data_IF_209759489668
#
_entry.id   IF_209759489668
#
_cell.length_a   1.000
_cell.length_b   1.000
_cell.length_c   1.000
_cell.angle_alpha   90.00
_cell.angle_beta   90.00
_cell.angle_gamma   90.00
#
_symmetry.space_group_name_H-M   'P 1'
#
loop_
_entity.id
_entity.type
_entity.pdbx_description
1 polymer ?
#
# COMPACT_ATOMS: atom_id res chain seq x y z
N UNK A 1 8.15 -32.63 2.76
CA UNK A 1 9.43 -31.60 3.42
C UNK A 1 9.63 -32.45 4.78
N UNK A 2 10.22 -33.24 4.73
CA UNK A 2 10.60 -33.87 6.25
C UNK A 2 11.99 -33.02 6.71
N UNK A 3 11.46 -32.34 7.66
CA UNK A 3 12.94 -32.21 8.91
C UNK A 3 12.06 -33.16 9.55
N UNK A 4 12.97 -33.69 10.58
CA UNK A 4 12.86 -34.38 11.69
C UNK A 4 12.43 -33.14 12.90
N UNK A 5 11.69 -33.15 13.59
CA UNK A 5 11.77 -32.11 14.86
C UNK A 5 13.25 -31.84 14.99
N UNK A 6 13.31 -30.97 15.10
CA UNK A 6 14.61 -30.86 16.02
C UNK A 6 15.38 -30.25 16.92
N UNK A 7 15.50 -31.46 17.62
CA UNK A 7 15.47 -31.26 18.78
C UNK A 7 16.79 -31.71 19.12
N UNK A 8 17.91 -30.40 20.22
CA UNK A 8 19.24 -30.77 20.46
C UNK A 8 19.75 -29.75 19.51
N UNK A 9 19.01 -28.19 19.37
CA UNK A 9 20.00 -27.37 18.77
C UNK A 9 20.83 -26.47 19.73
N UNK A 10 21.99 -26.46 19.61
CA UNK A 10 23.20 -26.25 20.33
C UNK A 10 23.16 -25.01 20.16
N UNK A 11 23.41 -24.21 21.71
CA UNK A 11 23.81 -22.95 21.83
C UNK A 11 24.65 -22.06 21.18
N UNK A 12 24.11 -21.01 21.06
CA UNK A 12 24.45 -19.93 19.76
C UNK A 12 25.81 -19.70 19.91
N UNK A 13 26.88 -19.91 19.32
CA UNK A 13 28.27 -18.93 18.91
C UNK A 13 28.47 -18.58 17.90
N UNK A 14 29.42 -17.64 17.37
CA UNK A 14 29.48 -17.06 16.02
C UNK A 14 29.98 -18.28 15.41
N UNK A 15 30.32 -19.15 15.69
CA UNK A 15 30.58 -20.46 14.33
C UNK A 15 29.37 -20.60 14.12
N UNK A 16 28.10 -21.08 14.79
CA UNK A 16 27.21 -21.26 14.72
C UNK A 16 26.27 -20.62 13.92
N UNK A 17 26.08 -19.21 14.24
CA UNK A 17 25.84 -18.63 13.99
C UNK A 17 26.19 -17.96 12.33
N UNK A 18 26.87 -18.03 12.04
CA UNK A 18 27.38 -17.54 10.65
C UNK A 18 27.57 -18.99 9.81
N UNK A 19 27.50 -20.25 10.38
CA UNK A 19 27.94 -21.61 10.11
C UNK A 19 26.89 -22.21 9.81
N UNK A 20 25.73 -22.17 10.26
CA UNK A 20 24.66 -23.27 10.25
C UNK A 20 23.92 -22.51 9.28
N UNK A 21 23.61 -23.24 7.85
CA UNK A 21 22.80 -23.29 7.28
C UNK A 21 22.21 -24.15 6.75
N UNK A 22 20.81 -24.62 6.27
CA UNK A 22 20.02 -25.33 5.67
C UNK A 22 19.72 -24.99 4.49
N UNK A 23 19.32 -26.21 3.81
CA UNK A 23 18.34 -25.80 2.27
C UNK A 23 17.11 -26.38 2.33
N UNK A 24 16.16 -25.31 1.31
CA UNK A 24 14.94 -25.58 1.14
C UNK A 24 14.68 -25.26 -0.60
N UNK A 25 14.96 -27.02 -1.25
CA UNK A 25 14.89 -27.11 -2.53
C UNK A 25 13.95 -26.16 -3.67
N UNK A 26 12.38 -26.18 -2.54
CA UNK A 26 11.48 -25.24 -3.34
C UNK A 26 11.96 -23.68 -2.87
N UNK A 27 11.93 -23.36 -1.79
CA UNK A 27 11.86 -21.76 -1.55
C UNK A 27 13.50 -21.36 -1.99
N UNK A 28 14.52 -22.11 -2.78
CA UNK A 28 15.44 -21.46 -3.26
C UNK A 28 15.59 -21.69 -4.66
N UNK A 29 15.17 -22.32 -5.11
CA UNK A 29 14.16 -22.47 -6.58
C UNK A 29 13.73 -21.37 -6.99
N UNK A 30 12.78 -21.50 -6.46
CA UNK A 30 11.81 -19.95 -6.08
C UNK A 30 12.62 -18.71 -5.94
N UNK A 31 13.36 -18.52 -5.44
CA UNK A 31 14.16 -17.19 -5.17
C UNK A 31 15.34 -17.10 -6.33
N UNK A 32 15.69 -18.30 -6.79
CA UNK A 32 16.88 -18.19 -8.20
C UNK A 32 15.85 -17.80 -9.28
N UNK A 33 14.95 -18.43 -9.60
CA UNK A 33 13.67 -18.02 -10.67
C UNK A 33 13.22 -16.64 -10.81
N UNK A 34 13.14 -16.15 -9.36
CA UNK A 34 12.64 -14.81 -9.08
C UNK A 34 13.76 -13.77 -9.18
N UNK A 35 14.93 -14.14 -9.12
CA UNK A 35 16.21 -13.26 -9.74
C UNK A 35 16.65 -13.32 -11.35
N UNK A 36 16.69 -14.75 -11.78
CA UNK A 36 16.52 -14.76 -12.86
C UNK A 36 15.56 -14.43 -14.12
N UNK A 37 14.33 -13.75 -12.97
CA UNK A 37 13.54 -13.53 -13.71
C UNK A 37 13.47 -12.26 -13.97
N UNK A 38 13.82 -11.36 -12.99
CA UNK A 38 13.94 -10.09 -12.95
C UNK A 38 14.94 -9.52 -13.40
N UNK A 39 15.94 -9.94 -13.35
CA UNK A 39 17.48 -9.72 -14.21
C UNK A 39 17.08 -10.06 -15.33
N UNK A 40 16.71 -11.01 -16.01
CA UNK A 40 16.36 -10.94 -17.56
C UNK A 40 15.14 -10.11 -18.18
N UNK A 41 14.21 -9.44 -16.65
CA UNK A 41 13.03 -8.18 -17.33
C UNK A 41 14.04 -6.94 -17.68
N UNK A 42 15.11 -6.67 -16.43
CA UNK A 42 15.80 -5.26 -16.54
C UNK A 42 16.91 -5.39 -17.88
N UNK A 43 17.34 -6.46 -17.91
CA UNK A 43 17.96 -6.21 -19.40
C UNK A 43 17.55 -6.49 -20.32
N UNK A 44 16.56 -6.84 -20.94
CA UNK A 44 15.26 -6.89 -21.75
C UNK A 44 14.65 -4.75 -21.93
N UNK A 45 14.64 -4.24 -20.70
CA UNK A 45 14.31 -3.25 -20.47
C UNK A 45 15.38 -1.78 -21.07
N UNK A 46 16.65 -2.46 -20.71
CA UNK A 46 17.56 -2.18 -21.60
C UNK A 46 17.85 -1.91 -22.36
N UNK A 47 17.79 -3.25 -23.29
CA UNK A 47 16.94 -3.53 -24.66
C UNK A 47 16.20 -2.34 -25.60
N UNK A 48 14.86 -2.06 -24.76
CA UNK A 48 14.45 -1.21 -25.19
C UNK A 48 14.51 0.00 -24.66
N UNK A 49 16.01 0.33 -24.60
CA UNK A 49 16.00 1.41 -24.39
C UNK A 49 15.10 2.66 -22.77
N UNK A 50 14.51 1.73 -22.04
CA UNK A 50 13.59 2.08 -20.75
C UNK A 50 14.77 2.25 -19.93
N UNK A 51 14.91 3.58 -18.96
CA UNK A 51 15.44 3.81 -18.26
C UNK A 51 15.43 3.18 -16.60
N UNK A 52 15.28 2.14 -16.44
CA UNK A 52 15.41 1.15 -15.09
C UNK A 52 16.35 1.70 -14.19
N UNK A 53 15.88 2.19 -13.19
CA UNK A 53 16.70 2.49 -11.75
C UNK A 53 17.44 1.51 -11.41
N UNK A 54 18.88 1.60 -10.78
CA UNK A 54 19.38 0.15 -10.24
C UNK A 54 19.05 0.31 -9.15
N UNK A 55 18.71 1.29 -7.99
CA UNK A 55 18.07 0.85 -6.63
C UNK A 55 17.26 0.48 -6.77
N UNK A 56 16.37 -0.21 -7.94
CA UNK A 56 14.87 -1.10 -7.47
C UNK A 56 15.87 -2.59 -7.81
N UNK A 57 17.17 -2.51 -8.81
CA UNK A 57 17.10 -4.07 -8.89
C UNK A 57 17.95 -4.52 -7.45
N UNK A 58 18.41 -3.21 -6.95
CA UNK A 58 19.25 -3.54 -5.70
C UNK A 58 18.70 -3.94 -4.43
N UNK A 59 16.77 -2.81 -4.38
CA UNK A 59 16.22 -3.47 -3.50
C UNK A 59 15.58 -4.97 -3.93
N UNK A 60 15.31 -5.12 -4.88
CA UNK A 60 14.99 -6.64 -5.31
C UNK A 60 15.79 -7.65 -4.79
N UNK A 61 17.17 -7.81 -5.21
CA UNK A 61 18.05 -8.44 -5.18
C UNK A 61 18.37 -8.65 -3.26
N UNK A 62 17.92 -7.90 -2.70
CA UNK A 62 18.30 -7.09 -1.05
C UNK A 62 17.48 -8.08 -0.38
N UNK A 63 15.38 -7.82 -1.20
CA UNK A 63 14.61 -8.88 -0.74
C UNK A 63 14.73 -10.47 -0.60
N UNK A 64 15.86 -10.47 -2.00
CA UNK A 64 15.82 -11.90 -2.46
C UNK A 64 16.36 -12.69 -1.55
N UNK A 65 17.94 -12.04 -1.07
CA UNK A 65 18.69 -12.30 0.27
C UNK A 65 17.91 -11.90 1.07
N UNK A 66 17.20 -11.55 1.86
CA UNK A 66 16.52 -11.30 3.20
C UNK A 66 15.58 -12.43 3.52
N UNK A 67 14.66 -13.18 2.07
CA UNK A 67 14.28 -14.01 2.15
C UNK A 67 15.36 -15.90 2.59
N UNK A 68 16.24 -15.89 1.81
CA UNK A 68 17.23 -16.62 1.94
C UNK A 68 18.24 -16.80 3.45
N UNK A 69 18.19 -15.61 3.73
CA UNK A 69 18.67 -15.57 5.37
C UNK A 69 17.57 -15.58 6.26
N UNK A 70 16.60 -15.35 6.16
CA UNK A 70 15.41 -15.62 6.97
C UNK A 70 14.93 -17.00 6.98
N UNK A 71 14.72 -18.05 5.87
CA UNK A 71 14.93 -19.33 5.76
C UNK A 71 15.30 -20.45 5.98
N UNK A 72 16.89 -19.98 4.98
CA UNK A 72 17.85 -20.65 5.23
C UNK A 72 19.07 -20.67 6.45
N UNK A 73 19.37 -19.46 6.56
CA UNK A 73 20.64 -18.71 7.41
C UNK A 73 20.07 -19.77 9.19
N UNK A 74 20.84 -19.59 10.21
CA UNK A 74 21.00 -19.48 11.82
C UNK A 74 19.75 -19.24 12.36
N UNK A 75 19.06 -17.97 11.44
CA UNK A 75 18.05 -16.98 11.85
C UNK A 75 16.78 -18.80 11.61
N UNK A 76 16.80 -19.26 10.60
CA UNK A 76 15.75 -19.91 10.57
C UNK A 76 15.68 -21.44 11.45
N UNK A 77 17.23 -21.53 11.52
CA UNK A 77 17.36 -22.39 12.83
C UNK A 77 16.57 -22.62 14.38
N UNK A 78 17.26 -21.30 14.54
CA UNK A 78 17.16 -21.00 16.10
C UNK A 78 15.94 -20.11 16.16
N UNK A 79 15.18 -20.04 15.20
CA UNK A 79 13.37 -19.52 15.20
C UNK A 79 12.68 -21.02 15.92
N UNK A 80 13.12 -21.99 15.98
CA UNK A 80 12.47 -22.86 16.25
C UNK A 80 12.64 -23.47 17.56
N UNK A 81 13.77 -22.72 18.33
CA UNK A 81 14.21 -23.29 19.53
C UNK A 81 13.87 -21.60 20.65
N UNK A 82 14.04 -20.39 19.75
CA UNK A 82 13.67 -19.07 20.59
C UNK A 82 12.49 -18.67 19.75
N UNK A 83 11.32 -17.84 20.74
CA UNK A 83 10.58 -17.34 20.51
C UNK A 83 10.83 -16.02 19.55
N UNK A 84 11.75 -15.54 20.58
CA UNK A 84 12.10 -14.20 20.27
C UNK A 84 13.29 -13.81 18.85
N UNK A 85 13.87 -15.19 18.50
CA UNK A 85 14.32 -14.60 17.41
C UNK A 85 13.06 -15.21 15.73
N UNK A 86 12.13 -16.07 16.36
CA UNK A 86 10.81 -16.29 15.25
C UNK A 86 10.31 -14.76 15.59
N UNK A 87 9.95 -13.92 16.01
CA UNK A 87 9.72 -12.49 16.13
C UNK A 87 10.31 -11.99 15.15
N UNK A 88 11.89 -11.93 15.41
CA UNK A 88 12.83 -11.20 13.95
C UNK A 88 12.71 -12.01 12.55
N UNK A 89 11.98 -13.03 12.46
CA UNK A 89 11.84 -13.67 11.36
C UNK A 89 10.45 -12.97 10.65
N UNK A 90 9.47 -13.23 11.77
CA UNK A 90 8.11 -12.59 11.42
C UNK A 90 8.14 -11.07 10.69
N UNK A 91 8.77 -10.20 11.89
CA UNK A 91 8.89 -8.67 11.32
C UNK A 91 9.89 -8.84 9.66
N UNK A 92 10.89 -9.27 9.86
CA UNK A 92 11.56 -9.37 8.34
C UNK A 92 10.47 -9.95 6.94
N UNK A 93 9.84 -10.79 7.61
CA UNK A 93 8.59 -11.42 6.38
C UNK A 93 7.66 -10.57 6.31
N UNK A 94 6.85 -9.50 6.97
CA UNK A 94 5.97 -8.86 7.27
C UNK A 94 5.73 -7.30 7.00
N UNK A 95 7.30 -6.92 7.19
CA UNK A 95 7.53 -6.05 6.85
C UNK A 95 8.80 -4.95 5.86
N UNK A 96 10.02 -5.71 6.13
CA UNK A 96 11.33 -5.43 5.46
C UNK A 96 11.00 -5.89 4.14
N UNK A 97 10.94 -7.47 3.98
CA UNK A 97 10.98 -8.15 2.64
C UNK A 97 9.95 -7.33 1.77
N UNK A 98 8.69 -7.34 1.95
CA UNK A 98 7.52 -6.19 1.22
C UNK A 98 7.73 -5.46 0.88
N UNK A 99 8.56 -4.24 2.05
CA UNK A 99 8.72 -3.11 1.45
C UNK A 99 9.83 -2.71 0.24
N UNK A 100 11.16 -3.55 0.70
CA UNK A 100 12.05 -3.68 -0.62
C UNK A 100 11.56 -4.38 -1.68
N UNK A 101 10.56 -5.40 -1.86
CA UNK A 101 10.04 -6.30 -2.88
C UNK A 101 9.02 -4.77 -3.72
N UNK A 102 8.14 -4.15 -2.59
CA UNK A 102 7.78 -2.87 -3.43
C UNK A 102 8.59 -1.78 -4.11
N UNK A 103 9.00 -1.62 -3.18
CA UNK A 103 10.19 -0.47 -4.07
C UNK A 103 11.24 -1.15 -5.21
N UNK A 104 11.36 -2.21 -5.39
CA UNK A 104 12.28 -3.09 -6.45
C UNK A 104 10.93 -2.53 -7.79
N UNK A 105 9.49 -2.85 -7.70
CA UNK A 105 8.42 -1.94 -8.23
C UNK A 105 8.64 -3.53 -9.84
N UNK A 106 8.22 -4.45 -9.16
CA UNK A 106 8.42 -6.36 -10.22
C UNK A 106 7.03 -5.74 -11.06
N UNK A 107 5.90 -5.35 -10.65
CA UNK A 107 5.04 -5.92 -11.62
C UNK A 107 5.11 -4.10 -12.23
N UNK A 108 5.41 -3.35 -12.21
CA UNK A 108 6.13 -2.04 -13.68
C UNK A 108 7.01 -2.68 -14.20
N UNK A 109 7.75 -3.03 -13.76
CA UNK A 109 8.66 -3.87 -14.60
C UNK A 109 8.52 -4.66 -15.74
N UNK A 110 7.87 -5.64 -15.44
CA UNK A 110 6.86 -6.90 -15.90
C UNK A 110 5.84 -6.21 -16.98
N UNK A 111 4.97 -5.14 -16.80
CA UNK A 111 4.05 -3.96 -17.23
C UNK A 111 5.37 -3.92 -18.65
N UNK A 112 6.39 -2.65 -18.24
CA UNK A 112 6.91 -2.12 -19.12
C UNK A 112 7.74 -3.02 -20.11
N UNK A 113 8.55 -4.18 -20.06
CA UNK A 113 9.29 -4.68 -20.10
C UNK A 113 8.98 -6.17 -20.51
N UNK A 114 7.92 -6.47 -20.54
CA UNK A 114 7.45 -8.00 -20.64
C UNK A 114 6.55 -8.06 -22.22
N UNK A 115 6.40 -7.03 -22.42
CA UNK A 115 4.74 -7.08 -23.75
C UNK A 115 3.73 -7.49 -23.22
N UNK A 116 3.32 -7.73 -21.81
CA UNK A 116 2.36 -8.02 -21.37
C UNK A 116 1.11 -7.14 -20.47
N UNK A 117 1.71 -5.90 -20.81
CA UNK A 117 1.15 -4.77 -20.02
C UNK A 117 -0.75 -4.91 -20.71
N UNK A 118 -1.11 -5.17 -21.33
CA UNK A 118 -2.73 -5.06 -21.56
C UNK A 118 -3.00 -6.24 -20.61
N UNK A 119 -2.74 -7.61 -20.54
CA UNK A 119 -3.02 -8.65 -19.53
C UNK A 119 -2.88 -7.97 -17.70
N UNK A 120 -1.96 -7.37 -18.40
CA UNK A 120 -1.58 -6.68 -16.13
C UNK A 120 -2.31 -5.83 -16.23
N UNK A 121 -3.18 -4.51 -17.09
CA UNK A 121 -4.13 -3.90 -16.54
C UNK A 121 -5.36 -4.40 -16.59
N UNK A 122 -5.60 -5.43 -17.31
CA UNK A 122 -7.07 -6.55 -17.13
C UNK A 122 -6.83 -6.83 -15.88
N UNK A 123 -5.52 -7.60 -15.07
CA UNK A 123 -5.56 -8.64 -13.64
C UNK A 123 -5.72 -6.76 -12.87
N UNK A 124 -5.17 -5.86 -13.28
CA UNK A 124 -5.22 -4.78 -11.92
C UNK A 124 -6.28 -4.30 -12.27
N UNK A 125 -7.29 -4.13 -13.16
CA UNK A 125 -8.67 -3.80 -13.15
C UNK A 125 -9.72 -4.84 -12.74
N UNK A 126 -9.15 -6.24 -12.45
CA UNK A 126 -10.29 -6.85 -11.81
C UNK A 126 -10.84 -6.88 -10.61
N UNK A 127 -11.98 -7.21 -10.04
CA UNK A 127 -12.67 -6.97 -9.11
C UNK A 127 -11.84 -7.43 -7.95
N UNK A 128 -10.98 -8.86 -8.03
CA UNK A 128 -10.20 -9.44 -6.93
C UNK A 128 -9.19 -9.11 -6.45
N UNK A 129 -8.20 -8.30 -7.64
CA UNK A 129 -7.03 -7.49 -7.12
C UNK A 129 -7.34 -6.48 -6.71
N UNK A 130 -8.74 -5.80 -6.56
CA UNK A 130 -8.91 -4.27 -6.32
C UNK A 130 -9.36 -4.46 -4.50
N UNK A 131 -10.00 -5.61 -4.75
CA UNK A 131 -10.82 -5.79 -2.70
C UNK A 131 -8.70 -6.58 -2.60
N UNK A 132 -8.29 -7.36 -2.80
CA UNK A 132 -6.91 -7.85 -2.04
C UNK A 132 -6.07 -7.03 -1.76
N UNK A 133 -5.69 -5.70 -2.49
CA UNK A 133 -5.06 -4.75 -2.71
C UNK A 133 -5.97 -3.26 -1.71
N UNK A 134 -6.93 -3.70 -1.16
CA UNK A 134 -7.97 -2.32 -0.56
C UNK A 134 -7.80 -2.59 1.22
N UNK A 135 -7.24 -1.20 1.19
CA UNK A 135 -7.72 -0.99 2.72
C UNK A 135 -8.80 -1.81 4.33
N UNK A 136 -9.52 -1.75 3.18
CA UNK A 136 -10.27 -2.62 4.03
C UNK A 136 -10.83 -4.08 4.13
N UNK A 137 -9.56 -4.66 2.95
CA UNK A 137 -9.40 -6.17 3.36
C UNK A 137 -7.77 -6.22 4.13
N UNK A 138 -6.71 -5.24 3.48
CA UNK A 138 -5.23 -5.12 4.19
C UNK A 138 -5.32 -5.27 5.67
N UNK A 139 -6.26 -4.10 6.12
CA UNK A 139 -5.33 -3.98 7.26
C UNK A 139 -6.38 -5.08 8.42
N UNK A 140 -8.05 -5.58 8.39
CA UNK A 140 -8.13 -6.52 9.07
C UNK A 140 -7.57 -7.67 8.75
N UNK A 141 -7.18 -8.16 7.45
CA UNK A 141 -6.26 -8.98 7.24
C UNK A 141 -4.74 -9.24 8.23
N UNK A 142 -3.98 -7.88 7.83
CA UNK A 142 -2.77 -7.75 8.61
C UNK A 142 -3.24 -7.95 10.06
N UNK A 143 -4.28 -7.38 10.66
CA UNK A 143 -4.63 -7.46 11.95
C UNK A 143 -4.83 -8.77 12.08
N UNK A 144 -6.11 -9.57 11.94
CA UNK A 144 -6.21 -10.71 11.62
C UNK A 144 -5.11 -11.92 11.93
N UNK A 145 -3.58 -11.96 10.97
CA UNK A 145 -2.67 -12.39 11.02
C UNK A 145 -1.99 -12.07 12.26
N UNK A 146 -1.99 -10.75 12.88
CA UNK A 146 -1.18 -10.89 13.94
C UNK A 146 -1.58 -11.28 15.37
N UNK A 147 -2.95 -11.05 15.67
CA UNK A 147 -4.23 -11.66 16.36
C UNK A 147 -4.19 -13.31 16.60
N UNK A 148 -4.24 -13.54 15.66
CA UNK A 148 -4.62 -15.01 15.37
C UNK A 148 -3.06 -15.96 15.83
N UNK A 149 -2.12 -15.59 15.12
CA UNK A 149 -0.96 -16.74 14.72
C UNK A 149 -0.53 -16.21 16.46
N UNK A 150 -0.86 -14.99 17.43
CA UNK A 150 0.06 -14.58 18.11
C UNK A 150 -1.00 -14.38 19.55
N UNK A 151 -1.59 -14.64 19.96
CA UNK A 151 -3.04 -14.82 20.78
C UNK A 151 -3.74 -15.88 20.87
N UNK A 152 -3.41 -17.01 20.19
CA UNK A 152 -4.09 -18.72 20.03
C UNK A 152 -3.30 -19.17 20.18
N UNK A 153 -3.71 -20.51 20.39
CA UNK A 153 -2.60 -22.06 19.92
C UNK A 153 -1.90 -21.63 18.48
N UNK A 154 -2.13 -21.44 18.07
CA UNK A 154 -1.35 -21.39 16.57
C UNK A 154 0.24 -21.13 16.70
N UNK A 155 0.57 -20.28 17.20
CA UNK A 155 2.13 -20.83 17.99
C UNK A 155 2.67 -22.00 18.14
N UNK A 156 1.71 -22.75 19.50
CA UNK A 156 2.06 -23.98 19.50
C UNK A 156 1.56 -25.50 18.72
N UNK A 157 0.59 -24.96 17.69
CA UNK A 157 0.36 -26.13 16.50
C UNK A 157 1.51 -25.82 15.79
N UNK A 158 1.49 -24.52 15.27
CA UNK A 158 2.38 -24.61 14.18
C UNK A 158 4.56 -24.95 14.23
N UNK A 159 4.56 -24.88 15.73
CA UNK A 159 5.73 -25.28 16.51
C UNK A 159 6.10 -26.95 16.04
N UNK A 160 5.25 -27.19 16.36
CA UNK A 160 4.83 -29.05 16.18
C UNK A 160 4.56 -29.97 14.60
N UNK A 161 4.22 -28.73 14.09
CA UNK A 161 3.13 -29.28 12.55
C UNK A 161 4.54 -28.17 11.35
N UNK A 162 5.50 -28.89 10.60
CA UNK A 162 6.06 -27.95 9.65
C UNK A 162 5.56 -27.68 8.61
N UNK A 163 4.14 -27.74 8.20
CA UNK A 163 3.62 -27.57 7.05
C UNK A 163 2.64 -26.06 7.64
N UNK A 164 2.29 -26.14 8.97
CA UNK A 164 1.86 -25.05 9.44
C UNK A 164 2.76 -24.03 9.35
N UNK A 165 3.93 -23.91 9.60
CA UNK A 165 5.26 -23.10 9.72
C UNK A 165 5.54 -22.53 8.45
N UNK A 166 5.08 -23.34 7.75
CA UNK A 166 5.62 -22.87 6.13
C UNK A 166 4.54 -21.70 5.69
N UNK A 167 3.25 -22.34 5.56
CA UNK A 167 2.25 -21.91 5.75
C UNK A 167 2.18 -20.48 6.16
N UNK A 168 3.07 -20.62 7.60
CA UNK A 168 2.86 -18.93 8.36
C UNK A 168 3.84 -18.25 7.66
N UNK A 169 4.99 -18.87 7.23
CA UNK A 169 6.24 -17.94 6.56
C UNK A 169 5.60 -17.14 5.61
N UNK A 170 4.64 -18.00 4.48
CA UNK A 170 4.08 -17.44 3.02
C UNK A 170 3.03 -16.32 3.53
N UNK A 171 1.81 -16.80 4.69
CA UNK A 171 0.91 -15.65 5.16
C UNK A 171 1.28 -14.92 5.01
N UNK A 172 2.59 -14.43 6.29
CA UNK A 172 3.31 -13.30 6.49
C UNK A 172 3.66 -12.24 5.55
N UNK A 173 4.69 -12.91 5.16
CA UNK A 173 4.99 -12.41 2.96
C UNK A 173 3.53 -11.81 2.40
N UNK A 174 3.20 -12.84 2.33
CA UNK A 174 2.12 -11.82 1.55
C UNK A 174 0.92 -11.00 1.86
N UNK A 175 0.68 -11.22 3.30
CA UNK A 175 -0.03 -10.59 4.48
C UNK A 175 0.59 -8.81 3.81
N UNK A 176 1.92 -8.79 4.35
CA UNK A 176 2.96 -7.62 4.18
C UNK A 176 3.12 -7.02 2.75
N UNK A 177 3.23 -7.79 1.95
CA UNK A 177 3.29 -7.56 0.39
C UNK A 177 1.88 -6.59 0.18
N UNK A 178 0.96 -7.29 0.13
CA UNK A 178 -0.11 -7.01 0.26
C UNK A 178 -0.87 -5.31 1.06
N UNK A 179 -0.74 -5.28 2.27
CA UNK A 179 -0.49 -4.03 2.96
C UNK A 179 0.38 -3.06 2.43
N UNK A 180 1.52 -3.06 2.01
CA UNK A 180 2.58 -2.27 1.51
C UNK A 180 2.05 -1.96 -0.14
N UNK A 181 2.00 -2.77 -0.87
CA UNK A 181 1.48 -2.74 -1.90
C UNK A 181 1.02 -1.33 -2.20
N UNK A 182 -0.61 -0.89 -1.70
CA UNK A 182 -1.22 0.55 -1.87
C UNK A 182 -0.26 1.54 -1.21
N UNK A 183 0.56 0.76 -0.01
CA UNK A 183 1.01 2.25 0.68
C UNK A 183 2.22 2.80 0.39
N UNK A 184 3.73 1.82 0.00
CA UNK A 184 4.86 2.44 -0.25
C UNK A 184 5.04 2.99 -1.39
N UNK A 185 4.46 3.38 -2.34
CA UNK A 185 4.46 4.16 -3.60
C UNK A 185 4.14 2.82 -4.90
N UNK A 186 4.53 3.71 -6.09
CA UNK A 186 3.62 3.12 -7.23
C UNK A 186 3.99 2.47 -8.18
N UNK A 187 3.55 0.79 -8.09
CA UNK A 187 3.63 -0.27 -9.25
C UNK A 187 2.22 0.13 -9.83
N UNK A 188 1.96 1.37 -10.46
CA UNK A 188 1.36 1.97 -11.80
C UNK A 188 -0.19 2.38 -11.29
N UNK A 189 -0.29 2.91 -9.98
CA UNK A 189 -1.05 3.43 -9.39
C UNK A 189 -2.44 2.85 -8.90
N UNK A 190 -2.21 1.83 -8.22
CA UNK A 190 -3.36 1.86 -7.47
C UNK A 190 -5.27 2.35 -6.88
N UNK A 191 -5.53 2.27 -8.16
CA UNK A 191 -7.25 3.67 -8.30
C UNK A 191 -7.89 3.26 -6.94
N UNK A 192 -8.55 4.08 -6.45
CA UNK A 192 -8.10 5.66 -6.80
C UNK A 192 -6.87 5.73 -6.16
N UNK A 193 -5.84 6.68 -6.51
CA UNK A 193 -4.59 6.82 -5.53
C UNK A 193 -5.00 7.80 -4.42
N UNK A 194 -4.38 7.03 -3.61
CA UNK A 194 -4.71 6.98 -2.18
C UNK A 194 -3.97 8.17 -1.80
N UNK A 195 -4.56 9.73 -1.04
CA UNK A 195 -3.78 10.96 -0.65
C UNK A 195 -2.84 10.44 0.22
N UNK A 196 -1.69 10.99 -0.09
CA UNK A 196 -0.44 10.34 1.21
C UNK A 196 -1.01 10.28 2.58
N UNK A 197 -1.78 11.18 3.29
CA UNK A 197 -2.54 11.68 4.84
C UNK A 197 -3.50 10.19 4.99
N UNK A 198 -4.07 9.70 3.97
CA UNK A 198 -4.98 8.68 3.89
C UNK A 198 -4.02 7.19 4.08
N UNK A 199 -2.49 7.06 3.58
CA UNK A 199 -1.52 6.26 3.51
C UNK A 199 -1.06 6.10 4.91
N UNK A 200 -0.61 7.58 5.22
CA UNK A 200 -0.55 7.49 6.97
C UNK A 200 -1.33 7.03 8.22
N UNK A 201 -2.39 7.22 7.82
CA UNK A 201 -4.03 6.83 8.50
C UNK A 201 -4.13 5.75 8.57
N UNK A 202 -3.97 4.76 7.67
CA UNK A 202 -3.58 3.64 7.28
C UNK A 202 -2.84 2.66 8.20
N UNK A 203 -1.83 3.21 7.91
CA UNK A 203 -0.32 2.52 8.71
C UNK A 203 -0.11 2.61 10.34
N UNK A 204 -0.79 3.82 10.35
CA UNK A 204 -1.35 4.66 11.64
C UNK A 204 -1.83 3.10 12.61
N UNK A 205 -3.16 2.92 12.01
CA UNK A 205 -4.10 2.31 12.58
C UNK A 205 -3.55 0.57 12.70
N UNK A 206 -2.53 0.42 11.76
CA UNK A 206 -2.06 -1.00 11.81
C UNK A 206 -0.73 -1.50 13.11
N UNK A 207 -0.32 0.14 13.50
CA UNK A 207 0.63 0.45 15.07
C UNK A 207 -0.47 -0.39 15.66
N UNK A 208 -1.55 -0.19 15.81
CA UNK A 208 -2.50 -0.91 16.71
C UNK A 208 -2.50 -2.52 16.90
N UNK A 209 -2.69 -3.44 16.63
CA UNK A 209 -2.82 -4.88 16.46
C UNK A 209 -1.00 -4.90 17.13
N UNK A 210 0.14 -4.44 16.31
CA UNK A 210 1.78 -4.76 16.59
C UNK A 210 1.45 -4.39 17.99
N UNK A 211 0.74 -3.54 18.96
CA UNK A 211 1.35 -2.74 19.44
C UNK A 211 0.29 -3.60 21.08
N UNK A 212 -0.69 -4.03 20.58
CA UNK A 212 -1.59 -5.00 21.45
C UNK A 212 -1.49 -5.99 21.26
N UNK A 213 -0.45 -6.97 20.70
CA UNK A 213 0.19 -8.42 20.72
C UNK A 213 1.45 -8.42 21.20
N UNK A 214 2.16 -7.42 20.98
CA UNK A 214 3.58 -7.17 21.61
C UNK A 214 3.20 -6.44 23.68
N UNK A 215 2.48 -6.25 23.54
CA UNK A 215 2.18 -5.79 24.91
C UNK A 215 1.58 -6.96 25.63
N UNK A 216 0.72 -7.70 24.94
CA UNK A 216 0.57 -9.20 25.37
C UNK A 216 1.09 -10.26 25.31
N UNK A 217 2.06 -10.09 24.71
CA UNK A 217 3.19 -11.12 25.19
C UNK A 217 4.14 -11.02 26.03
N UNK A 218 4.60 -9.43 25.76
CA UNK A 218 5.42 -8.58 26.99
C UNK A 218 4.69 -8.61 28.30
N UNK A 219 3.73 -9.00 28.69
CA UNK A 219 3.06 -8.81 29.86
C UNK A 219 2.38 -9.88 30.52
N UNK A 220 2.56 -11.21 29.55
CA UNK A 220 1.81 -12.57 29.90
C UNK A 220 2.95 -13.09 31.02
N UNK A 221 1.70 -13.77 31.80
CA UNK A 221 3.05 -14.66 33.42
C UNK A 221 2.49 -16.12 32.75
N UNK A 222 1.81 -16.58 31.56
CA UNK A 222 1.77 -17.98 31.01
C UNK A 222 2.93 -18.05 29.99
N UNK A 223 2.97 -19.31 29.51
CA UNK A 223 3.62 -19.74 28.55
C UNK A 223 2.67 -19.94 27.19
N UNK A 224 2.46 -19.38 26.22
CA UNK A 224 1.88 -19.42 24.95
C UNK A 224 2.27 -20.83 23.85
N UNK A 225 3.36 -20.72 24.19
CA UNK A 225 4.13 -21.86 22.80
C UNK A 225 5.15 -22.76 23.66
N UNK A 226 4.97 -23.44 24.51
CA UNK A 226 6.00 -24.05 25.55
C UNK A 226 6.81 -24.97 24.82
N UNK A 227 6.31 -25.33 22.85
CA UNK A 227 7.21 -25.94 22.57
C UNK A 227 8.57 -25.68 21.97
N UNK A 228 8.84 -24.38 21.72
CA UNK A 228 9.89 -23.63 21.40
C UNK A 228 11.14 -23.26 22.54
N UNK A 229 10.98 -23.70 24.09
CA UNK A 229 11.97 -24.28 24.96
C UNK A 229 11.40 -25.47 25.25
N UNK A 230 10.86 -26.14 24.69
CA UNK A 230 10.83 -28.29 24.48
C UNK A 230 11.94 -28.30 23.57
N UNK A 231 12.53 -27.49 23.03
CA UNK A 231 13.83 -27.81 21.71
C UNK A 231 15.03 -27.67 22.46
N UNK A 232 15.31 -26.95 23.44
CA UNK A 232 16.40 -26.53 24.03
C UNK A 232 16.28 -26.83 25.23
N UNK A 233 17.68 -27.00 25.47
CA UNK A 233 18.83 -26.72 27.35
C UNK A 233 19.39 -25.59 27.72
N UNK A 234 19.37 -25.12 26.39
CA UNK A 234 20.34 -23.62 27.16
C UNK A 234 19.30 -22.43 27.01
N UNK A 235 20.28 -21.14 27.19
CA UNK A 235 19.13 -19.97 26.76
C UNK A 235 18.45 -19.42 27.93
N UNK A 236 16.91 -18.82 27.68
CA UNK A 236 16.57 -18.00 28.82
C UNK A 236 15.17 -19.23 28.98
N UNK A 237 14.47 -18.88 30.16
CA UNK A 237 13.07 -19.31 30.04
C UNK A 237 12.11 -19.18 29.18
N UNK A 238 11.15 -19.95 29.29
CA UNK A 238 10.04 -20.26 27.97
C UNK A 238 9.21 -18.58 28.18
N UNK A 239 9.11 -18.46 29.39
CA UNK A 239 8.51 -17.34 29.67
C UNK A 239 9.21 -16.14 29.23
N UNK A 240 10.67 -15.78 29.40
CA UNK A 240 11.58 -14.63 29.30
C UNK A 240 11.58 -14.25 28.19
N UNK A 241 11.84 -15.31 27.61
CA UNK A 241 12.20 -15.64 25.61
C UNK A 241 11.15 -14.89 25.48
N UNK A 242 9.51 -15.43 25.69
CA UNK A 242 8.09 -14.78 25.17
C UNK A 242 7.96 -13.62 25.67
N UNK A 243 8.08 -13.20 27.19
CA UNK A 243 8.30 -11.57 27.32
C UNK A 243 9.37 -10.55 25.77
N UNK A 244 10.64 -10.86 25.98
CA UNK A 244 11.60 -10.71 24.96
C UNK A 244 10.41 -10.41 23.37
N UNK A 245 9.98 -11.50 22.98
CA UNK A 245 9.96 -12.14 21.96
C UNK A 245 8.52 -10.52 21.93
N UNK A 246 8.02 -10.34 22.91
CA UNK A 246 6.81 -9.39 22.92
C UNK A 246 7.23 -7.69 22.59
N UNK A 247 8.80 -7.74 23.20
CA UNK A 247 9.27 -6.45 23.40
C UNK A 247 9.78 -6.23 21.77
N UNK A 248 9.93 -7.40 21.13
CA UNK A 248 10.60 -7.58 19.23
C UNK A 248 9.31 -6.73 19.23
N UNK A 249 8.69 -7.54 18.73
CA UNK A 249 7.37 -7.42 17.96
C UNK A 249 6.34 -5.72 18.25
N UNK A 250 6.66 -5.38 19.45
CA UNK A 250 5.99 -4.05 19.81
C UNK A 250 7.10 -3.01 19.09
N UNK A 251 8.40 -3.00 19.44
CA UNK A 251 9.23 -2.17 19.29
C UNK A 251 9.80 -2.03 17.99
N UNK A 252 9.90 -3.45 17.35
CA UNK A 252 10.02 -3.34 16.05
C UNK A 252 9.63 -3.36 15.14
N UNK A 253 7.83 -3.99 14.85
CA UNK A 253 6.80 -3.34 14.25
C UNK A 253 6.36 -1.91 13.88
N UNK A 254 6.26 -1.59 15.21
CA UNK A 254 5.92 -0.28 15.47
C UNK A 254 7.39 0.73 14.72
N UNK A 255 8.39 0.45 15.25
CA UNK A 255 9.65 1.40 15.14
C UNK A 255 9.63 1.03 13.18
N UNK A 256 9.38 0.11 12.55
CA UNK A 256 9.65 -0.36 11.44
C UNK A 256 8.46 0.63 10.69
N UNK A 257 7.01 0.44 11.18
CA UNK A 257 6.24 1.06 10.40
C UNK A 257 6.45 2.68 10.82
N UNK A 258 6.97 3.11 11.44
CA UNK A 258 7.01 4.03 12.43
C UNK A 258 8.32 4.96 10.67
N UNK A 259 9.24 4.00 10.47
CA UNK A 259 10.20 4.54 9.44
C UNK A 259 9.61 4.45 7.95
N UNK A 260 8.82 3.98 7.59
CA UNK A 260 7.83 3.48 6.50
C UNK A 260 6.62 4.96 6.29
N UNK A 261 6.41 4.85 7.38
CA UNK A 261 5.50 6.41 7.61
C UNK A 261 5.81 7.82 7.42
N UNK A 262 7.62 7.38 8.35
CA UNK A 262 8.52 9.26 7.70
C UNK A 262 8.68 8.69 5.85
N UNK A 263 8.93 7.98 5.23
CA UNK A 263 9.72 7.69 4.10
C UNK A 263 7.92 8.30 3.70
N UNK A 264 6.94 7.92 3.84
CA UNK A 264 5.57 8.52 3.00
C UNK A 264 5.33 9.65 3.22
N UNK A 265 5.79 10.63 4.41
CA UNK A 265 5.64 12.10 4.68
C UNK A 265 6.59 12.31 3.69
N UNK A 266 7.84 12.34 3.60
CA UNK A 266 8.94 12.74 3.40
C UNK A 266 8.60 12.84 1.59
N UNK A 267 7.56 11.71 1.17
CA UNK A 267 7.42 11.85 -0.65
C UNK A 267 6.30 12.91 -0.24
N UNK A 268 5.55 12.93 0.45
CA UNK A 268 4.42 13.95 0.80
C UNK A 268 4.56 15.40 0.20
N UNK A 269 5.97 15.43 1.26
CA UNK A 269 6.71 16.72 1.72
C UNK A 269 6.90 17.76 -0.11
N UNK A 270 7.84 16.33 -0.47
CA UNK A 270 8.16 16.33 -1.53
C UNK A 270 7.21 16.93 -3.04
N UNK A 271 5.96 16.42 -2.66
CA UNK A 271 5.10 16.44 -3.83
C UNK A 271 4.33 17.51 -3.41
N UNK A 272 3.81 18.05 -2.46
CA UNK A 272 3.24 19.41 -1.41
C UNK A 272 3.35 20.63 -2.15
N UNK A 273 4.58 20.90 -3.10
CA UNK A 273 4.65 21.90 -3.95
C UNK A 273 3.74 21.52 -5.24
N UNK A 274 3.00 20.33 -5.43
CA UNK A 274 1.66 20.40 -6.73
C UNK A 274 0.44 19.92 -5.85
N UNK A 275 -0.30 20.34 -5.55
CA UNK A 275 -1.56 20.07 -5.39
C UNK A 275 -2.26 18.99 -4.80
N UNK A 276 -1.72 17.88 -4.60
CA UNK A 276 -1.98 16.59 -4.16
C UNK A 276 -2.15 16.48 -2.24
N UNK A 277 -3.07 17.50 -1.73
CA UNK A 277 -3.57 17.81 -0.03
C UNK A 277 -5.16 16.41 -0.05
N UNK A 278 -5.29 16.56 1.27
CA UNK A 278 -6.61 15.83 1.23
C UNK A 278 -7.70 16.21 0.73
N UNK A 279 -7.47 17.60 0.75
CA UNK A 279 -9.09 18.56 0.09
C UNK A 279 -9.47 18.05 -0.80
N UNK A 280 -8.68 17.51 -2.31
CA UNK A 280 -9.77 17.64 -3.74
C UNK A 280 -9.65 16.16 -2.98
N UNK A 281 -9.20 15.13 -2.08
CA UNK A 281 -9.78 13.82 -1.98
C UNK A 281 -11.31 14.38 -1.17
N UNK A 282 -11.64 14.68 -0.12
CA UNK A 282 -12.30 15.04 0.29
C UNK A 282 -13.55 15.68 -0.34
N UNK A 283 -12.99 16.80 -0.93
CA UNK A 283 -14.33 17.25 -1.85
C UNK A 283 -15.09 16.12 -2.84
N UNK A 284 -13.97 15.31 -3.35
CA UNK A 284 -14.42 14.13 -4.65
C UNK A 284 -15.17 13.39 -4.03
N UNK A 285 -15.05 13.11 -2.11
CA UNK A 285 -15.98 12.27 -1.55
C UNK A 285 -17.49 12.97 -1.39
N UNK A 286 -17.18 14.22 -0.97
CA UNK A 286 -18.06 15.37 -0.79
C UNK A 286 -19.47 15.38 -1.96
N UNK A 287 -18.73 15.42 -3.06
CA UNK A 287 -19.57 15.41 -4.38
C UNK A 287 -20.17 14.27 -4.56
N UNK A 288 -19.33 13.07 -4.28
CA UNK A 288 -19.78 11.75 -4.51
C UNK A 288 -21.24 11.23 -3.88
N UNK A 289 -21.25 11.91 -2.57
CA UNK A 289 -21.71 11.94 -1.55
C UNK A 289 -23.52 12.57 -1.55
N UNK A 290 -23.00 13.55 -2.16
CA UNK A 290 -24.25 14.65 -2.26
C UNK A 290 -24.69 14.82 -3.74
N UNK A 291 -23.96 14.47 -4.92
CA UNK A 291 -24.74 13.93 -6.20
C UNK A 291 -24.81 12.83 -6.58
N UNK A 292 -24.54 11.53 -5.63
CA UNK A 292 -24.86 10.12 -6.32
C UNK A 292 -24.14 10.28 -7.31
N UNK A 293 -24.70 9.20 -8.54
CA UNK A 293 -23.68 8.67 -9.56
C UNK A 293 -23.68 9.37 -10.73
N UNK A 294 -24.34 10.66 -10.63
CA UNK A 294 -24.86 11.45 -11.47
C UNK A 294 -23.87 12.53 -11.74
N UNK A 295 -22.88 12.29 -12.53
CA UNK A 295 -21.53 13.60 -13.10
C UNK A 295 -22.54 14.51 -13.77
N UNK A 296 -22.53 15.67 -13.37
CA UNK A 296 -22.80 16.63 -13.98
C UNK A 296 -21.43 17.45 -13.73
N UNK A 297 -21.08 17.66 -14.82
CA UNK A 297 -20.33 18.03 -14.80
C UNK A 297 -20.17 19.35 -14.55
N UNK A 298 -20.18 20.39 -12.98
CA UNK A 298 -20.49 21.53 -12.38
C UNK A 298 -18.70 21.52 -12.85
N UNK A 299 -17.80 22.14 -13.61
CA UNK A 299 -16.44 22.61 -14.02
C UNK A 299 -15.78 23.16 -13.02
N UNK A 300 -14.87 22.59 -12.41
CA UNK A 300 -14.11 22.61 -11.25
C UNK A 300 -13.45 23.87 -11.68
N UNK A 301 -13.03 24.13 -12.58
CA UNK A 301 -12.33 25.78 -13.12
C UNK A 301 -13.17 26.83 -13.08
N UNK A 302 -14.30 26.79 -12.98
CA UNK A 302 -15.47 27.87 -12.83
C UNK A 302 -15.38 28.18 -11.60
N UNK A 303 -15.57 26.86 -10.62
CA UNK A 303 -15.16 27.23 -8.74
C UNK A 303 -13.89 27.86 -8.18
N UNK A 304 -12.74 26.91 -9.02
CA UNK A 304 -11.65 27.78 -8.71
C UNK A 304 -11.16 29.10 -9.14
N UNK A 305 -11.74 29.55 -10.52
CA UNK A 305 -11.74 30.96 -10.83
C UNK A 305 -12.49 31.93 -10.16
N UNK A 306 -14.07 31.33 -9.69
CA UNK A 306 -14.56 32.26 -8.64
C UNK A 306 -13.76 32.53 -7.10
N UNK A 307 -13.25 31.73 -6.83
CA UNK A 307 -12.14 31.64 -5.22
C UNK A 307 -11.47 32.65 -5.90
N UNK A 308 -10.34 33.05 -7.02
CA UNK A 308 -9.42 33.57 -7.53
C UNK A 308 -9.92 35.36 -7.83
N UNK A 309 -11.23 34.86 -8.16
CA UNK A 309 -11.59 36.56 -8.63
C UNK A 309 -12.04 36.48 -6.64
N UNK A 310 -12.63 35.77 -5.81
CA UNK A 310 -13.05 36.26 -4.67
C UNK A 310 -11.38 36.98 -3.54
N UNK A 311 -10.44 36.15 -3.98
CA UNK A 311 -9.43 36.55 -3.37
C UNK A 311 -8.46 37.60 -3.61
N UNK A 312 -8.96 37.84 -4.85
CA UNK A 312 -8.24 39.20 -5.97
C UNK A 312 -9.39 40.70 -5.11
N UNK A 313 -10.50 40.32 -4.98
CA UNK A 313 -11.56 41.30 -4.23
C UNK A 313 -11.39 41.27 -2.77
N UNK A 314 -10.71 40.21 -1.98
CA UNK A 314 -10.04 40.59 -0.81
C UNK A 314 -8.79 41.63 -0.59
N UNK A 315 -8.11 40.94 -1.97
CA UNK A 315 -6.57 41.96 -1.43
C UNK A 315 -6.78 43.18 -1.98
N UNK A 316 -8.13 43.99 -2.56
CA UNK A 316 -8.43 45.08 -2.39
C UNK A 316 -8.79 45.69 -1.96
N UNK A 317 -10.04 45.20 -0.63
CA UNK A 317 -10.03 45.24 0.16
C UNK A 317 -9.10 45.60 1.70
N UNK A 318 -8.16 44.88 1.36
CA UNK A 318 -7.03 45.24 2.36
C UNK A 318 -5.89 46.11 2.06
N UNK A 319 -6.15 46.51 0.77
CA UNK A 319 -5.00 47.47 0.03
C UNK A 319 -3.86 46.97 -0.10
N UNK A 320 -3.69 45.80 -0.54
CA UNK A 320 -2.74 44.99 -0.73
C UNK A 320 -2.81 45.10 -2.46
N UNK A 321 -1.95 45.53 -3.02
CA UNK A 321 -1.57 44.70 -4.62
C UNK A 321 -1.48 43.70 -5.14
N UNK A 322 -2.50 43.26 -5.76
CA UNK A 322 -1.79 41.25 -6.52
C UNK A 322 -0.82 41.27 -7.08
N UNK A 323 -0.41 40.08 -6.23
CA UNK A 323 0.89 39.65 -7.17
C UNK A 323 0.30 39.11 -8.27
N UNK A 324 1.28 39.63 -9.83
CA UNK A 324 1.24 38.57 -10.52
C UNK A 324 2.11 37.88 -10.59
N UNK A 325 2.18 37.02 -11.01
CA UNK A 325 3.03 35.57 -11.37
C UNK A 325 3.36 36.12 -13.11
N UNK A 326 4.24 35.71 -13.35
CA UNK A 326 4.83 35.84 -14.60
C UNK A 326 4.39 35.01 -15.83
N UNK A 327 3.31 35.61 -16.84
CA UNK A 327 2.88 34.96 -17.48
C UNK A 327 3.50 34.32 -18.47
N UNK A 328 3.34 32.84 -19.00
CA UNK A 328 3.94 31.56 -19.65
C UNK A 328 4.06 32.02 -21.51
N UNK A 329 5.15 32.09 -22.19
CA UNK A 329 5.18 33.01 -23.54
C UNK A 329 4.36 32.40 -24.47
N UNK A 330 3.02 33.27 -24.96
CA UNK A 330 3.00 32.88 -26.32
C UNK A 330 2.16 31.90 -26.94
N UNK A 331 0.41 32.25 -26.73
CA UNK A 331 -0.20 31.74 -27.54
C UNK A 331 -1.15 33.14 -28.34
N UNK A 332 -0.96 33.87 -29.17
CA UNK A 332 -1.75 34.34 -29.39
C UNK A 332 -3.29 33.98 -30.19
N UNK A 333 -4.09 34.01 -29.56
CA UNK A 333 -5.59 33.31 -30.17
C UNK A 333 -5.85 34.40 -31.20
N UNK A 334 -6.30 34.16 -32.28
CA UNK A 334 -6.70 35.29 -33.48
C UNK A 334 -8.03 36.05 -33.07
N UNK A 335 -7.86 37.32 -32.68
CA UNK A 335 -9.43 38.16 -32.68
C UNK A 335 -10.11 38.01 -33.97
N UNK A 336 -10.96 36.97 -33.59
CA UNK A 336 -11.98 36.94 -35.00
C UNK A 336 -13.08 37.70 -34.82
N UNK A 337 -13.29 38.58 -35.69
CA UNK A 337 -14.16 39.45 -35.85
C UNK A 337 -15.59 39.09 -35.55
N UNK A 338 -16.11 40.24 -34.28
CA UNK A 338 -17.35 40.33 -34.50
C UNK A 338 -18.37 40.46 -35.15
N UNK A 339 -19.49 39.32 -36.02
CA UNK A 339 -20.47 40.12 -37.01
C UNK A 339 -21.69 41.20 -36.23
N UNK A 340 -22.03 41.56 -36.86
CA UNK A 340 -23.81 42.08 -36.07
C UNK A 340 -24.75 41.55 -35.75
N UNK A 341 -25.03 41.95 -35.21
CA UNK A 341 -26.43 41.21 -34.98
C UNK A 341 -27.44 40.89 -36.01
N UNK A 342 -28.34 40.58 -36.70
CA UNK A 342 -29.21 40.83 -36.93
C UNK A 342 -30.77 41.00 -36.44
N UNK A 343 -31.79 42.28 -37.23
CA UNK A 343 -32.36 43.48 -37.09
C UNK A 343 -33.36 41.91 -36.85
N UNK A 344 -34.06 42.54 -35.44
CA UNK A 344 -35.68 41.40 -35.30
C UNK A 344 -36.91 42.48 -36.22
N UNK A 345 -37.56 42.12 -37.36
CA UNK A 345 -38.40 42.41 -38.04
C UNK A 345 -39.86 42.77 -37.15
N UNK A 346 -40.67 43.79 -36.87
CA UNK A 346 -41.81 43.29 -36.41
C UNK A 346 -43.20 42.84 -36.79
N UNK A 347 -43.73 41.66 -36.78
CA UNK A 347 -44.91 41.14 -37.31
C UNK A 347 -46.06 40.91 -36.03
N UNK A 348 -46.83 42.29 -37.10
CA UNK A 348 -48.22 42.48 -36.62
C UNK A 348 -49.42 41.63 -35.54
N UNK A 349 -50.18 42.53 -35.17
CA UNK A 349 -51.19 42.61 -34.43
C UNK A 349 -52.90 41.61 -34.43
N UNK A 350 -53.27 40.80 -33.44
CA UNK A 350 -54.16 40.11 -33.45
C UNK A 350 -55.45 40.76 -33.09
N UNK A 351 -56.21 40.20 -34.24
CA UNK A 351 -57.84 40.48 -33.88
C UNK A 351 -58.60 39.71 -32.86
N UNK A 352 -59.32 40.41 -32.30
CA UNK A 352 -59.64 40.37 -31.33
C UNK A 352 -61.93 39.86 -31.29
N UNK A 353 -61.89 38.84 -30.71
CA UNK A 353 -63.67 38.49 -30.17
C UNK A 353 -65.21 38.65 -31.08
N UNK A 354 -65.54 37.90 -30.83
CA UNK A 354 -67.21 37.34 -30.31
C UNK A 354 -67.94 36.53 -31.87
N UNK A 355 -68.72 35.76 -30.94
CA UNK A 355 -69.68 35.86 -29.99
C UNK A 355 -70.08 34.61 -30.02
N UNK A 356 -70.58 34.52 -28.51
CA UNK A 356 -71.86 33.18 -28.25
C UNK A 356 -72.13 31.60 -28.40
N UNK A 357 -72.40 31.25 -27.37
CA UNK A 357 -72.70 29.64 -26.94
C UNK A 357 -74.18 29.39 -28.08
N UNK A 358 -73.72 28.15 -28.26
CA UNK A 358 -74.77 26.85 -27.56
C UNK A 358 -75.00 25.81 -28.27
N UNK A 359 -74.86 24.51 -26.92
CA UNK A 359 -75.71 23.39 -27.52
C UNK A 359 -75.12 22.46 -27.80
N UNK A 360 -75.73 21.24 -26.90
CA UNK A 360 -76.00 19.71 -27.80
C UNK A 360 -74.88 18.38 -27.51
N UNK A 361 -74.68 17.75 -26.59
CA UNK A 361 -74.69 16.16 -26.51
C UNK A 361 -75.85 15.81 -27.25
N UNK A 362 -75.68 14.36 -27.65
CA UNK A 362 -74.88 13.21 -26.52
C UNK A 362 -74.74 11.89 -27.93
N UNK A 363 -73.57 11.45 -27.54
CA UNK A 363 -73.61 9.49 -27.58
C UNK A 363 -72.72 8.97 -27.29
#
# INVERSE_FOLDING_TARGET
MWRPTVTGIPAPTAATIFGTWTWSPVVDTLVVAAAAGYLFLTWRAARRRLRWPLLRTVCWLAALMLVIVAVDSALATYSHALFSVHMVVHLLLIMVIPALLVWAQPIRLLHDASGAATAIDRFRASRVFRILVSARFTVPLYSAVLLLTHLTGFQQAMSTHMWIHDSELALYLVTGYLLLLPLAGDELNVEPERPHGLRFVVLAICVGPDTLVGVTLMMSSTVLAPAYAGSRDWGPSALADQNLAGIIMWLGGDGLMMLIMITVAGQWIRVADRDTGLGPWLDGIRHRALLGTTTIDADVDHEQAALDAYNARLALLNGRPPRTRPSAPGHSVPRTAVAPRPEIEPTATPPRSDDSPDREEPQ
#
